data_IF_860092726482
#
_entry.id   IF_860092726482
#
_cell.length_a   1.000
_cell.length_b   1.000
_cell.length_c   1.000
_cell.angle_alpha   90.00
_cell.angle_beta   90.00
_cell.angle_gamma   90.00
#
_symmetry.space_group_name_H-M   'P 1'
#
loop_
_entity.id
_entity.type
_entity.pdbx_description
1 polymer ?
#
# COMPACT_ATOMS: atom_id res chain seq x y z
N UNK A 1 -24.19 9.71 -19.06
CA UNK A 1 -22.62 10.04 -18.77
C UNK A 1 -22.52 9.06 -17.96
N UNK A 2 -22.18 7.74 -18.16
CA UNK A 2 -20.99 6.74 -17.25
C UNK A 2 -19.84 7.77 -17.39
N UNK A 3 -19.77 7.88 -15.90
CA UNK A 3 -18.51 8.08 -14.78
C UNK A 3 -18.18 6.53 -14.66
N UNK A 4 -17.39 6.41 -16.01
CA UNK A 4 -16.03 5.19 -16.09
C UNK A 4 -15.00 5.16 -14.48
N UNK A 5 -15.72 5.26 -13.53
CA UNK A 5 -14.50 5.10 -12.35
C UNK A 5 -13.13 4.18 -12.62
N UNK A 6 -12.57 4.48 -13.38
CA UNK A 6 -11.19 3.80 -13.16
C UNK A 6 -10.55 4.27 -11.88
N UNK A 7 -10.82 3.02 -11.01
CA UNK A 7 -9.91 3.63 -9.52
C UNK A 7 -8.57 3.75 -10.16
N UNK A 8 -8.02 4.55 -10.25
CA UNK A 8 -6.83 4.83 -10.63
C UNK A 8 -6.19 4.89 -9.41
N UNK A 9 -5.41 4.08 -8.74
CA UNK A 9 -4.61 4.35 -7.65
C UNK A 9 -4.30 5.47 -7.21
N UNK A 10 -4.65 6.56 -6.34
CA UNK A 10 -4.06 7.70 -6.00
C UNK A 10 -2.89 7.96 -6.56
N UNK A 11 -2.02 8.67 -7.53
CA UNK A 11 -1.29 8.93 -8.20
C UNK A 11 -0.05 9.19 -7.68
N UNK A 12 0.06 9.43 -5.95
CA UNK A 12 0.86 9.54 -5.11
C UNK A 12 1.56 8.13 -4.83
N UNK A 13 0.56 6.63 -4.80
CA UNK A 13 1.22 5.81 -4.21
C UNK A 13 1.96 5.02 -5.33
N UNK A 14 1.71 5.72 -6.75
CA UNK A 14 2.77 4.85 -7.47
C UNK A 14 4.12 5.97 -7.69
N UNK A 15 3.90 7.08 -6.97
CA UNK A 15 5.31 8.25 -7.13
C UNK A 15 6.11 7.96 -5.56
N UNK A 16 5.40 6.85 -4.72
CA UNK A 16 6.04 6.51 -3.15
C UNK A 16 7.64 5.92 -3.65
N UNK A 17 7.85 4.86 -4.50
CA UNK A 17 8.93 4.08 -4.73
C UNK A 17 10.13 5.04 -5.78
N UNK A 18 9.59 5.54 -6.98
CA UNK A 18 10.54 6.79 -7.99
C UNK A 18 11.09 7.48 -7.02
N UNK A 19 9.97 8.46 -5.64
CA UNK A 19 10.61 9.34 -5.08
C UNK A 19 11.16 9.00 -3.94
N UNK A 20 11.57 7.34 -3.12
CA UNK A 20 12.51 6.89 -2.83
C UNK A 20 13.70 6.75 -3.15
N UNK A 21 13.66 6.20 -4.45
CA UNK A 21 14.42 6.26 -5.11
C UNK A 21 15.33 7.37 -5.65
N UNK A 22 14.72 8.61 -5.67
CA UNK A 22 15.51 10.14 -6.32
C UNK A 22 16.01 10.54 -4.74
N UNK A 23 15.03 10.12 -3.16
CA UNK A 23 16.13 10.56 -2.20
C UNK A 23 17.42 10.00 -1.82
N UNK A 24 17.21 8.53 -2.16
CA UNK A 24 18.39 7.61 -1.84
C UNK A 24 19.75 8.19 -3.03
N UNK A 25 19.41 8.36 -4.01
CA UNK A 25 20.30 8.81 -5.15
C UNK A 25 20.76 10.68 -4.72
N UNK A 26 19.94 11.29 -3.94
CA UNK A 26 20.17 12.75 -3.24
C UNK A 26 21.15 12.28 -2.18
N UNK A 27 20.89 11.29 -1.69
CA UNK A 27 21.77 10.70 -0.25
C UNK A 27 23.39 10.65 -1.36
N UNK A 28 23.13 9.95 -1.72
CA UNK A 28 24.60 9.30 -2.67
C UNK A 28 25.17 10.08 -3.07
N UNK A 29 24.95 11.14 -3.68
CA UNK A 29 25.44 12.62 -4.21
C UNK A 29 25.84 13.35 -3.41
N UNK A 30 24.77 13.63 -2.29
CA UNK A 30 26.04 14.12 -1.06
C UNK A 30 27.29 13.96 -0.78
N UNK A 31 27.11 12.53 -0.83
CA UNK A 31 28.30 11.31 -0.25
C UNK A 31 29.72 12.10 -1.25
N UNK A 32 29.31 12.04 -2.92
CA UNK A 32 30.28 12.39 -3.81
C UNK A 32 30.96 13.68 -3.65
N UNK A 33 30.02 14.59 -2.73
CA UNK A 33 30.15 16.13 -1.91
C UNK A 33 31.00 16.10 -1.22
N UNK A 34 31.12 15.03 -0.51
CA UNK A 34 31.96 15.01 1.22
C UNK A 34 33.20 14.59 1.23
N UNK A 35 33.76 14.28 0.39
CA UNK A 35 35.01 13.98 0.05
C UNK A 35 36.05 13.87 0.97
N UNK A 36 36.35 12.16 1.13
CA UNK A 36 37.02 11.32 2.50
C UNK A 36 36.06 10.75 3.25
N UNK A 37 35.25 10.62 4.22
CA UNK A 37 34.32 10.49 5.60
C UNK A 37 33.84 9.29 5.31
N UNK A 38 34.55 7.94 5.27
CA UNK A 38 34.10 6.93 4.92
C UNK A 38 33.10 6.23 5.90
N UNK A 39 33.18 7.18 7.55
CA UNK A 39 32.07 6.14 8.44
C UNK A 39 30.97 6.62 8.01
N UNK A 40 30.93 8.38 7.55
CA UNK A 40 30.25 9.04 7.54
C UNK A 40 29.03 8.32 6.21
N UNK A 41 30.12 8.21 4.77
CA UNK A 41 29.14 7.44 3.90
C UNK A 41 28.53 5.96 4.21
N UNK A 42 29.36 5.52 5.13
CA UNK A 42 28.09 3.84 5.31
C UNK A 42 26.95 4.35 5.95
N UNK A 43 27.17 5.44 6.62
CA UNK A 43 26.15 5.63 7.74
C UNK A 43 24.90 6.18 6.57
N UNK A 44 25.52 7.10 5.75
CA UNK A 44 24.31 7.53 4.56
C UNK A 44 23.91 6.48 3.83
N UNK A 45 24.71 5.46 3.39
CA UNK A 45 24.41 4.55 2.50
C UNK A 45 23.35 3.71 2.93
N UNK A 46 23.39 2.86 4.38
CA UNK A 46 22.85 2.79 5.31
C UNK A 46 21.27 3.18 5.20
N UNK A 47 21.68 4.41 5.62
CA UNK A 47 20.42 5.10 5.85
C UNK A 47 19.59 5.29 4.55
N UNK A 48 20.10 5.06 3.26
CA UNK A 48 19.00 5.47 2.07
C UNK A 48 18.84 3.88 1.81
N UNK A 49 19.22 2.74 2.48
CA UNK A 49 18.83 1.42 1.45
C UNK A 49 17.90 1.09 2.93
N UNK A 50 17.73 1.52 4.04
CA UNK A 50 16.50 1.25 4.78
C UNK A 50 15.65 2.11 4.62
N UNK A 51 15.29 3.42 4.42
CA UNK A 51 14.60 4.59 3.50
C UNK A 51 13.79 4.23 1.93
N UNK A 52 14.56 3.62 1.70
CA UNK A 52 13.95 2.83 0.13
C UNK A 52 13.15 1.48 0.31
N UNK A 53 14.10 0.50 1.09
CA UNK A 53 12.55 -0.52 1.77
C UNK A 53 11.24 0.17 2.36
N UNK A 54 11.52 0.97 3.48
CA UNK A 54 10.11 1.37 4.45
C UNK A 54 9.37 1.98 2.58
N UNK A 55 9.80 2.42 2.02
CA UNK A 55 9.01 3.43 1.06
C UNK A 55 8.38 2.40 0.03
N UNK A 56 9.42 1.13 -0.04
CA UNK A 56 8.48 0.01 -0.74
C UNK A 56 7.94 -0.57 -0.34
N UNK A 57 8.04 -0.95 0.81
CA UNK A 57 7.13 -1.78 1.47
C UNK A 57 5.55 -0.97 2.02
N UNK A 58 5.89 0.17 2.06
CA UNK A 58 4.43 1.40 2.27
C UNK A 58 3.79 1.35 1.27
N UNK A 59 4.15 1.57 -0.31
CA UNK A 59 3.50 1.32 -1.18
C UNK A 59 2.72 0.34 -1.86
N UNK A 60 3.27 -1.20 -1.42
CA UNK A 60 3.14 -2.30 -1.42
C UNK A 60 1.33 -2.35 -0.33
N UNK A 61 1.55 -1.90 0.68
CA UNK A 61 0.67 -2.14 1.60
C UNK A 61 -0.57 -1.38 1.28
N UNK A 62 -0.40 0.19 0.83
CA UNK A 62 -0.81 1.29 0.42
C UNK A 62 -2.07 0.51 -1.52
N UNK A 63 -0.96 -0.29 -1.61
CA UNK A 63 -1.90 -0.49 -3.34
C UNK A 63 -2.79 -2.02 -2.62
N UNK A 64 -2.43 -2.47 -1.80
CA UNK A 64 -3.24 -3.37 -1.60
C UNK A 64 -4.49 -3.23 -0.56
N UNK A 65 -4.33 -1.87 0.16
CA UNK A 65 -5.78 -1.83 0.89
C UNK A 65 -6.60 -0.63 -0.74
N UNK A 66 -5.95 0.09 -1.47
CA UNK A 66 -6.78 0.46 -2.66
C UNK A 66 -7.43 -0.41 -3.19
N UNK A 67 -6.67 -1.50 -3.69
CA UNK A 67 -7.07 -2.91 -4.31
C UNK A 67 -8.34 -3.63 -3.53
N UNK A 68 -8.09 -3.77 -2.44
CA UNK A 68 -9.04 -4.61 -1.67
C UNK A 68 -10.40 -3.23 -1.34
N UNK A 69 -10.22 -1.90 -0.68
CA UNK A 69 -11.36 -1.42 -1.05
C UNK A 69 -12.53 -1.15 -2.09
N UNK A 70 -11.37 -1.09 -3.40
CA UNK A 70 -11.92 -1.41 -4.41
C UNK A 70 -13.16 -2.53 -4.55
N UNK A 71 -12.06 -3.53 -4.67
CA UNK A 71 -13.53 -5.42 -4.46
C UNK A 71 -14.37 -5.06 -3.55
N UNK A 72 -14.15 -4.87 -2.13
CA UNK A 72 -15.25 -4.23 -1.16
C UNK A 72 -16.45 -3.65 -2.20
N UNK A 73 -16.21 -2.13 -2.86
CA UNK A 73 -17.01 -1.41 -2.76
C UNK A 73 -17.44 -2.26 -4.29
N UNK A 74 -17.28 -2.16 -5.39
CA UNK A 74 -17.48 -2.61 -6.58
C UNK A 74 -18.44 -4.00 -6.87
N UNK A 75 -17.72 -5.14 -6.01
CA UNK A 75 -18.02 -6.21 -6.26
C UNK A 75 -18.78 -6.82 -4.95
N UNK A 76 -18.00 -7.00 -4.19
CA UNK A 76 -18.23 -7.58 -2.85
C UNK A 76 -19.33 -6.83 -2.10
N UNK A 77 -19.71 -5.62 -1.42
CA UNK A 77 -21.01 -4.96 -1.02
C UNK A 77 -21.89 -5.47 -2.10
N UNK A 78 -22.12 -4.73 -3.65
CA UNK A 78 -23.11 -5.44 -4.26
C UNK A 78 -23.74 -6.47 -4.57
N UNK A 79 -22.85 -7.67 -4.45
CA UNK A 79 -23.30 -9.15 -4.13
C UNK A 79 -24.28 -9.36 -2.83
N UNK A 80 -23.41 -9.08 -1.78
CA UNK A 80 -23.87 -8.84 -0.74
C UNK A 80 -25.29 -7.93 -0.38
N UNK A 81 -25.42 -7.05 -1.09
CA UNK A 81 -27.23 -6.52 -0.82
C UNK A 81 -27.63 -7.06 -1.57
N UNK A 82 -27.49 -7.94 -2.94
CA UNK A 82 -28.01 -8.66 -3.26
C UNK A 82 -28.72 -9.96 -2.98
N UNK A 83 -27.82 -10.55 -2.16
CA UNK A 83 -27.77 -11.87 -1.34
C UNK A 83 -28.88 -11.28 -0.35
N UNK A 84 -28.47 -10.43 0.58
CA UNK A 84 -29.91 -9.89 1.57
C UNK A 84 -31.32 -9.80 0.96
N UNK A 85 -31.64 -9.21 -0.39
CA UNK A 85 -32.87 -8.37 -0.81
C UNK A 85 -33.30 -9.53 -1.95
N UNK A 86 -32.71 -10.61 -1.67
CA UNK A 86 -33.10 -12.44 -2.37
C UNK A 86 -33.61 -13.30 -1.26
N UNK A 87 -33.23 -13.11 0.18
CA UNK A 87 -33.27 -13.21 1.75
C UNK A 87 -32.45 -15.10 1.06
N UNK A 88 -31.04 -14.68 0.85
CA UNK A 88 -29.93 -15.86 0.58
C UNK A 88 -29.39 -15.79 2.20
N UNK A 89 -29.61 -16.12 3.18
CA UNK A 89 -28.82 -15.56 4.23
C UNK A 89 -27.63 -16.49 4.69
N UNK A 90 -27.41 -17.81 4.28
CA UNK A 90 -26.14 -18.61 3.88
C UNK A 90 -25.04 -17.46 3.12
N UNK A 91 -25.80 -17.13 2.08
CA UNK A 91 -24.36 -16.60 0.81
C UNK A 91 -24.38 -15.16 1.62
N UNK A 92 -25.38 -14.38 1.84
CA UNK A 92 -24.85 -12.87 2.79
C UNK A 92 -24.25 -13.43 3.71
N UNK A 93 -24.05 -14.31 4.89
CA UNK A 93 -23.32 -14.38 5.54
C UNK A 93 -21.49 -14.83 5.32
N UNK A 94 -21.61 -15.15 4.48
CA UNK A 94 -20.63 -16.06 4.20
C UNK A 94 -19.45 -14.97 2.57
N UNK A 95 -20.11 -14.39 2.38
CA UNK A 95 -19.79 -12.69 1.74
C UNK A 95 -19.24 -11.60 2.59
N UNK A 96 -19.98 -11.47 4.21
CA UNK A 96 -20.19 -11.03 5.31
C UNK A 96 -18.79 -11.18 5.85
N UNK A 97 -18.62 -12.66 6.37
CA UNK A 97 -17.53 -13.25 6.46
C UNK A 97 -15.70 -12.71 5.60
N UNK A 98 -15.87 -12.73 4.37
CA UNK A 98 -15.09 -12.57 3.25
C UNK A 98 -14.46 -11.63 3.47
N UNK A 99 -15.45 -10.63 3.71
CA UNK A 99 -15.45 -9.01 4.29
C UNK A 99 -14.45 -8.58 4.96
N UNK A 100 -14.85 -9.12 6.48
CA UNK A 100 -14.09 -9.53 7.57
C UNK A 100 -12.76 -9.84 7.42
N UNK A 101 -12.43 -10.95 6.65
CA UNK A 101 -11.37 -11.50 6.35
C UNK A 101 -10.37 -10.46 5.78
N UNK A 102 -10.92 -10.42 4.64
CA UNK A 102 -10.14 -9.14 3.98
C UNK A 102 -9.44 -7.87 4.73
N UNK A 103 -10.86 -7.54 5.35
CA UNK A 103 -10.68 -6.38 6.63
C UNK A 103 -9.11 -6.09 7.56
N UNK A 104 -9.41 -7.39 7.96
CA UNK A 104 -8.21 -8.33 9.18
C UNK A 104 -6.83 -8.20 8.43
N UNK A 105 -6.80 -8.81 7.11
CA UNK A 105 -5.32 -8.65 6.50
C UNK A 105 -4.95 -7.62 6.14
N UNK A 106 -5.84 -6.40 6.18
CA UNK A 106 -5.00 -5.34 5.93
C UNK A 106 -4.71 -4.79 7.18
N UNK A 107 -5.67 -4.67 8.17
CA UNK A 107 -4.90 -3.61 10.11
C UNK A 107 -3.79 -4.81 10.01
N UNK A 108 -3.65 -6.03 9.57
CA UNK A 108 -2.26 -6.70 10.10
C UNK A 108 -0.91 -6.50 9.39
N UNK A 109 -1.40 -5.98 7.74
CA UNK A 109 -0.32 -5.52 7.01
C UNK A 109 0.17 -4.20 7.26
N UNK A 110 -1.04 -3.54 7.84
CA UNK A 110 -0.16 -1.91 8.11
C UNK A 110 0.39 -2.01 9.73
N UNK A 111 -0.24 -3.12 10.57
CA UNK A 111 0.57 -3.10 11.66
C UNK A 111 1.88 -3.65 11.89
N UNK A 112 2.07 -4.85 11.12
CA UNK A 112 3.51 -5.67 10.81
C UNK A 112 4.20 -3.95 10.07
N UNK A 113 4.33 -3.18 9.68
CA UNK A 113 4.92 -1.93 9.26
C UNK A 113 5.11 -1.50 10.71
N UNK A 114 4.57 -1.03 11.21
CA UNK A 114 4.84 0.27 12.66
C UNK A 114 5.60 -0.46 13.70
N UNK A 115 5.82 -1.99 13.44
CA UNK A 115 6.33 -2.95 14.35
C UNK A 115 7.68 -2.93 14.07
N UNK A 116 8.36 -2.46 12.96
CA UNK A 116 9.53 -2.09 11.95
C UNK A 116 10.44 -1.00 12.63
#
# INVERSE_FOLDING_TARGET
LVVSGSTRSPDFIQELLPSAERTALLYHLSFLCLGSFPKLERMIRNQAIETQMLFGTSEAVLLKCAGTSSNLVTSLFPILIKAVEKNKPKLARAYLEKAGTWISDIIRAVDDMEKR
#
